data_IF_162573019898
#
_entry.id   IF_162573019898
#
_cell.length_a   1.000
_cell.length_b   1.000
_cell.length_c   1.000
_cell.angle_alpha   90.00
_cell.angle_beta   90.00
_cell.angle_gamma   90.00
#
_symmetry.space_group_name_H-M   'P 1'
#
loop_
_entity.id
_entity.type
_entity.pdbx_description
1 polymer ?
#
# COMPACT_ATOMS: atom_id res chain seq x y z
N UNK A 1 7.44 37.49 20.13
CA UNK A 1 8.84 36.34 19.85
C UNK A 1 9.70 37.11 19.35
N UNK A 2 10.93 36.52 19.22
CA UNK A 2 12.18 37.92 18.71
C UNK A 2 12.44 36.61 17.50
N UNK A 3 13.32 37.42 17.09
CA UNK A 3 13.70 37.15 15.67
C UNK A 3 13.91 35.73 15.54
N UNK A 4 14.88 35.60 16.68
CA UNK A 4 15.97 33.80 16.27
C UNK A 4 14.74 33.03 16.23
N UNK A 5 13.99 32.53 16.96
CA UNK A 5 12.53 31.93 17.45
C UNK A 5 12.35 31.47 16.39
N UNK A 6 11.69 32.97 15.33
CA UNK A 6 10.85 33.13 14.19
C UNK A 6 11.74 32.31 13.12
N UNK A 7 12.96 32.79 12.90
CA UNK A 7 13.98 31.72 11.93
C UNK A 7 14.14 30.33 12.29
N UNK A 8 14.63 30.02 13.33
CA UNK A 8 14.39 28.95 13.57
C UNK A 8 12.82 27.95 13.49
N UNK A 9 12.12 28.36 13.70
CA UNK A 9 10.35 28.34 13.39
C UNK A 9 10.17 27.97 11.58
N UNK A 10 10.65 28.58 11.39
CA UNK A 10 10.49 28.40 9.78
C UNK A 10 11.36 27.74 9.11
N UNK A 11 12.69 27.72 10.13
CA UNK A 11 13.42 26.91 9.03
C UNK A 11 13.16 25.42 9.55
N UNK A 12 12.46 24.47 10.90
CA UNK A 12 12.20 23.36 11.05
C UNK A 12 10.40 23.43 9.84
N UNK A 13 9.69 24.09 9.67
CA UNK A 13 8.51 24.50 9.29
C UNK A 13 8.93 23.44 7.07
N UNK A 14 10.20 24.72 6.95
CA UNK A 14 10.74 24.04 5.58
C UNK A 14 11.22 22.51 5.58
N UNK A 15 12.07 21.90 6.73
CA UNK A 15 12.37 20.52 7.02
C UNK A 15 11.69 19.75 7.00
N UNK A 16 10.74 20.19 7.91
CA UNK A 16 8.85 18.90 7.71
C UNK A 16 8.88 19.06 6.01
N UNK A 17 8.30 20.47 5.97
CA UNK A 17 7.75 20.32 4.53
C UNK A 17 8.32 19.28 3.14
N UNK A 18 9.38 20.18 3.33
CA UNK A 18 10.49 19.57 2.22
C UNK A 18 11.11 17.89 2.49
N UNK A 19 10.94 17.57 3.69
CA UNK A 19 10.85 15.79 3.64
C UNK A 19 9.51 15.07 3.38
N UNK A 20 8.14 15.80 3.90
CA UNK A 20 7.36 15.20 3.14
C UNK A 20 6.56 15.03 1.60
N UNK A 21 7.28 16.35 1.43
CA UNK A 21 7.24 16.77 -0.55
C UNK A 21 8.19 15.43 -0.94
N UNK A 22 9.33 15.12 -0.46
CA UNK A 22 9.84 14.20 -1.16
C UNK A 22 9.45 12.99 -0.89
N UNK A 23 9.03 11.89 0.15
CA UNK A 23 8.59 10.93 0.37
C UNK A 23 7.11 11.17 -0.46
N UNK A 24 6.20 12.18 -1.14
CA UNK A 24 5.12 12.05 -1.41
C UNK A 24 5.78 11.75 -3.06
N UNK A 25 6.67 12.61 -3.26
CA UNK A 25 7.21 12.45 -4.99
C UNK A 25 8.24 10.78 -4.91
N UNK A 26 8.84 10.32 -4.27
CA UNK A 26 8.97 9.37 -4.22
C UNK A 26 8.43 7.92 -4.62
N UNK A 27 7.34 8.30 -4.08
CA UNK A 27 6.84 6.93 -3.63
C UNK A 27 5.18 6.82 -3.84
N UNK A 28 4.88 8.20 -4.33
CA UNK A 28 3.46 8.16 -4.68
C UNK A 28 2.57 8.76 -3.60
N UNK A 29 3.05 9.16 -2.65
CA UNK A 29 2.26 8.75 -1.53
C UNK A 29 2.41 9.04 0.44
N UNK A 30 2.10 9.67 0.79
CA UNK A 30 2.89 10.55 1.89
C UNK A 30 2.98 9.52 3.12
N UNK A 31 2.37 8.55 3.15
CA UNK A 31 2.78 7.11 3.74
C UNK A 31 2.73 5.98 2.89
N UNK A 32 4.18 5.67 2.73
CA UNK A 32 4.52 4.42 1.92
C UNK A 32 4.67 3.68 2.70
N UNK A 33 4.36 3.21 3.88
CA UNK A 33 5.26 2.10 5.30
C UNK A 33 3.58 1.37 5.54
N UNK A 34 3.53 0.14 5.67
CA UNK A 34 2.53 -0.34 6.38
C UNK A 34 2.88 -1.63 6.76
N UNK A 35 2.54 -1.97 8.24
CA UNK A 35 2.73 -2.87 9.00
C UNK A 35 1.88 -4.21 8.78
N UNK A 36 2.80 -5.63 8.45
CA UNK A 36 1.58 -6.50 8.37
C UNK A 36 1.22 -7.04 9.33
N UNK A 37 -0.27 -7.11 9.58
CA UNK A 37 -1.31 -7.80 10.70
C UNK A 37 -1.38 -8.70 10.86
N UNK A 38 -1.15 -9.85 9.66
CA UNK A 38 -2.21 -10.88 9.60
C UNK A 38 -1.30 -11.77 8.59
N UNK A 39 -1.54 -13.95 9.13
CA UNK A 39 -0.69 -14.01 8.25
C UNK A 39 -1.12 -14.65 6.68
N UNK A 40 -1.93 -13.95 6.02
CA UNK A 40 -2.66 -14.25 4.45
C UNK A 40 -1.58 -14.93 3.49
N UNK A 41 -0.16 -13.74 3.85
CA UNK A 41 1.14 -13.41 2.50
C UNK A 41 2.31 -14.16 3.33
N UNK A 42 2.00 -15.48 4.25
CA UNK A 42 2.95 -16.43 4.79
C UNK A 42 3.75 -17.03 3.83
N UNK A 43 4.34 -17.68 3.94
CA UNK A 43 5.76 -17.38 3.40
C UNK A 43 6.54 -16.40 3.09
N UNK A 44 6.06 -15.82 2.44
CA UNK A 44 6.59 -14.91 1.55
C UNK A 44 6.49 -13.63 2.19
N UNK A 45 5.57 -12.95 3.07
CA UNK A 45 5.54 -11.72 4.22
C UNK A 45 5.19 -12.53 5.11
N UNK A 46 5.46 -12.01 6.14
CA UNK A 46 5.24 -11.99 7.80
C UNK A 46 4.73 -11.30 8.59
N UNK A 47 3.99 -11.89 9.83
CA UNK A 47 3.24 -10.67 10.18
C UNK A 47 4.56 -9.69 11.40
N UNK A 48 4.63 -8.59 11.22
CA UNK A 48 5.45 -7.44 11.57
C UNK A 48 6.30 -7.02 10.81
N UNK A 49 6.17 -7.82 9.55
CA UNK A 49 7.31 -7.43 8.80
C UNK A 49 6.62 -5.96 7.98
N UNK A 50 7.38 -4.69 7.59
CA UNK A 50 6.46 -3.60 6.95
C UNK A 50 7.29 -3.57 5.57
N UNK A 51 5.62 -3.64 4.91
CA UNK A 51 6.02 -3.38 3.10
C UNK A 51 6.06 -1.40 2.92
N UNK A 52 6.91 -1.17 2.06
CA UNK A 52 7.36 -0.16 1.30
C UNK A 52 6.53 -0.57 0.33
N UNK A 53 5.56 0.72 -0.15
CA UNK A 53 4.63 0.67 -1.65
C UNK A 53 5.09 2.04 -2.43
N UNK A 54 5.00 1.92 -3.63
CA UNK A 54 5.36 2.85 -4.45
C UNK A 54 3.55 3.09 -5.75
N UNK A 55 3.84 4.08 -6.14
CA UNK A 55 2.12 3.85 -6.87
C UNK A 55 2.84 5.18 -8.16
N UNK A 56 3.51 6.01 -7.95
CA UNK A 56 4.01 7.12 -9.07
C UNK A 56 4.98 7.03 -10.55
N UNK A 57 5.27 5.17 -10.57
CA UNK A 57 5.94 5.58 -12.07
C UNK A 57 5.45 4.49 -12.54
N UNK A 58 6.03 4.16 -14.04
CA UNK A 58 5.97 3.55 -14.81
C UNK A 58 5.32 2.04 -14.33
N UNK A 59 5.71 1.63 -13.71
CA UNK A 59 6.18 0.18 -13.75
C UNK A 59 4.76 -0.27 -12.60
N UNK A 60 4.45 0.74 -11.51
CA UNK A 60 4.00 0.87 -10.60
C UNK A 60 2.34 1.10 -10.62
N UNK A 61 1.80 1.99 -11.23
CA UNK A 61 0.58 2.36 -11.52
C UNK A 61 -0.27 1.26 -11.63
N UNK A 62 -1.91 1.01 -11.44
CA UNK A 62 -2.89 0.52 -11.32
C UNK A 62 -2.83 -0.42 -13.13
N UNK A 63 -2.70 0.14 -14.11
CA UNK A 63 -2.74 -0.47 -15.73
C UNK A 63 -1.38 -1.23 -15.95
N UNK A 64 -0.27 -1.23 -15.04
CA UNK A 64 0.86 -1.51 -15.48
C UNK A 64 1.25 -2.82 -14.51
N UNK A 65 0.12 -2.99 -13.41
CA UNK A 65 0.11 -4.15 -12.53
C UNK A 65 0.39 -5.67 -13.45
N UNK A 66 1.01 -6.57 -13.15
CA UNK A 66 0.55 -7.95 -13.74
C UNK A 66 0.89 -9.01 -12.84
N UNK A 67 -0.25 -10.40 -13.16
CA UNK A 67 -0.58 -11.38 -11.96
C UNK A 67 1.67 -11.96 -11.47
N UNK A 68 1.08 -11.75 -10.55
CA UNK A 68 1.93 -12.29 -9.60
C UNK A 68 2.74 -10.88 -8.79
N UNK A 69 2.38 -9.48 -8.82
CA UNK A 69 2.43 -8.60 -8.45
C UNK A 69 1.93 -8.08 -7.19
N UNK A 70 2.46 -7.79 -5.65
CA UNK A 70 2.57 -7.94 -4.35
C UNK A 70 1.76 -6.51 -4.60
N UNK A 71 0.45 -5.98 -3.90
CA UNK A 71 -0.24 -4.53 -3.93
C UNK A 71 -0.88 -4.72 -2.82
N UNK A 72 -1.10 -3.33 -2.14
CA UNK A 72 -1.63 -2.69 -0.94
C UNK A 72 -3.17 -2.31 -1.76
N UNK A 73 -3.99 -2.48 -1.13
CA UNK A 73 -5.19 -2.08 -1.91
C UNK A 73 -6.44 -1.84 -0.64
N UNK A 74 -7.61 -1.35 -0.73
CA UNK A 74 -8.68 -1.28 -0.32
C UNK A 74 -10.06 -1.95 -0.47
N UNK A 75 -10.37 -3.13 0.42
CA UNK A 75 -11.08 -4.23 0.33
C UNK A 75 -12.39 -3.39 -0.05
N UNK A 76 -13.36 -4.01 -0.98
CA UNK A 76 -14.76 -3.74 -1.77
C UNK A 76 -15.46 -3.41 -0.49
N UNK A 77 -15.39 -4.47 -0.51
CA UNK A 77 -16.80 -4.46 0.85
C UNK A 77 -16.22 -4.86 2.49
N UNK A 78 -15.09 -5.26 2.29
CA UNK A 78 -14.94 -5.59 4.28
C UNK A 78 -14.48 -4.47 4.86
N UNK A 79 -15.08 -3.95 6.12
CA UNK A 79 -14.41 -2.57 6.61
C UNK A 79 -14.06 -2.84 8.14
N UNK A 80 -13.47 -1.98 8.73
CA UNK A 80 -12.55 -1.85 10.18
C UNK A 80 -14.29 -1.55 10.63
N UNK A 81 -13.82 -1.79 12.16
CA UNK A 81 -14.82 -1.61 12.86
C UNK A 81 -15.48 -0.06 12.66
N UNK A 82 -15.10 1.26 12.70
CA UNK A 82 -15.09 2.17 12.59
C UNK A 82 -15.33 3.06 11.17
N UNK A 83 -15.78 1.46 10.17
CA UNK A 83 -16.47 1.82 8.93
C UNK A 83 -15.73 2.32 7.22
N UNK A 84 -14.19 2.06 8.21
CA UNK A 84 -13.20 2.46 7.23
C UNK A 84 -13.38 1.18 6.19
N UNK A 85 -12.79 1.13 4.79
CA UNK A 85 -12.18 -0.09 4.03
C UNK A 85 -11.17 -0.50 4.47
N UNK A 86 -11.41 -1.90 4.76
CA UNK A 86 -9.95 -2.44 5.15
C UNK A 86 -8.44 -2.45 4.21
N UNK A 87 -7.63 -2.36 4.58
CA UNK A 87 -6.28 -1.96 4.07
C UNK A 87 -5.62 -3.75 3.86
N UNK A 88 -5.43 -3.95 2.44
CA UNK A 88 -5.29 -5.56 2.72
C UNK A 88 -3.64 -5.72 1.90
N UNK A 89 -3.22 -6.13 2.14
CA UNK A 89 -1.49 -6.80 1.22
C UNK A 89 -1.86 -8.03 0.62
N UNK A 90 -2.40 -8.85 -0.75
CA UNK A 90 -2.40 -9.47 -0.93
C UNK A 90 -1.83 -9.59 -2.91
N UNK A 91 -1.89 -11.34 -3.21
CA UNK A 91 -1.11 -10.75 -4.88
C UNK A 91 -1.67 -10.51 -5.78
N UNK A 92 -1.69 -10.23 -6.54
CA UNK A 92 -2.54 -10.38 -7.64
C UNK A 92 -2.38 -11.55 -8.71
N UNK A 93 -3.83 -11.73 -8.69
CA UNK A 93 -3.74 -13.61 -9.27
C UNK A 93 -4.35 -13.49 -10.75
N UNK A 94 -5.65 -12.06 -10.93
CA UNK A 94 -6.28 -12.16 -12.35
C UNK A 94 -6.56 -11.00 -12.63
N UNK A 95 -5.95 -10.33 -14.08
CA UNK A 95 -6.64 -9.06 -14.53
C UNK A 95 -7.34 -9.29 -15.96
N UNK A 96 -8.59 -8.84 -15.82
CA UNK A 96 -9.09 -8.62 -16.86
C UNK A 96 -10.43 -7.45 -17.14
N UNK A 97 -11.23 -7.33 -17.64
CA UNK A 97 -11.88 -5.84 -18.07
C UNK A 97 -13.68 -6.35 -17.99
N UNK A 98 -13.91 -5.30 -17.11
CA UNK A 98 -15.54 -5.18 -16.35
C UNK A 98 -15.96 -3.61 -17.22
N UNK A 99 -16.47 -3.74 -18.46
CA UNK A 99 -17.03 -2.42 -19.10
C UNK A 99 -16.05 -1.72 -19.23
N UNK A 100 -14.77 -1.65 -20.29
CA UNK A 100 -13.81 -1.52 -20.46
C UNK A 100 -12.82 -0.88 -19.92
N UNK A 101 -13.37 -1.36 -18.12
CA UNK A 101 -12.43 -0.67 -16.84
C UNK A 101 -11.64 -2.10 -16.77
N UNK A 102 -10.16 -1.81 -16.24
CA UNK A 102 -9.61 -2.92 -15.93
C UNK A 102 -9.93 -3.19 -14.62
N UNK A 103 -10.50 -4.37 -14.03
CA UNK A 103 -10.30 -5.37 -12.90
C UNK A 103 -9.72 -5.98 -12.27
N UNK A 104 -8.87 -6.23 -10.87
CA UNK A 104 -8.38 -7.37 -10.44
C UNK A 104 -8.88 -7.82 -9.87
N UNK A 105 -8.32 -9.01 -9.51
CA UNK A 105 -8.05 -10.08 -8.53
C UNK A 105 -6.82 -10.79 -7.67
N UNK A 106 -7.39 -10.70 -6.63
CA UNK A 106 -6.23 -10.95 -5.58
C UNK A 106 -6.36 -11.99 -4.90
N UNK A 107 -4.96 -12.56 -4.28
CA UNK A 107 -5.29 -13.71 -3.54
C UNK A 107 -4.05 -13.97 -2.23
N UNK A 108 -4.18 -14.06 -1.01
CA UNK A 108 -3.05 -14.13 -0.14
C UNK A 108 -2.48 -15.72 -0.19
N UNK A 109 -1.00 -15.52 -0.48
CA UNK A 109 -0.15 -16.61 -0.57
C UNK A 109 -0.90 -17.67 0.59
N UNK A 110 -1.36 -17.39 1.90
CA UNK A 110 -1.41 -18.62 2.39
C UNK A 110 -2.85 -19.14 2.28
N UNK A 111 -3.54 -18.14 1.38
CA UNK A 111 -5.27 -18.64 1.20
C UNK A 111 -5.52 -19.49 -0.12
N UNK A 112 -5.93 -20.46 0.06
CA UNK A 112 -6.68 -21.79 -0.89
C UNK A 112 -6.92 -21.11 -2.19
N UNK A 113 -7.74 -19.68 -2.03
CA UNK A 113 -8.94 -19.09 -3.05
C UNK A 113 -8.78 -17.29 -2.52
N UNK A 114 -9.68 -16.88 -3.41
CA UNK A 114 -9.65 -15.55 -3.37
C UNK A 114 -11.10 -15.48 -2.54
N UNK A 115 -11.00 -14.54 -1.49
CA UNK A 115 -11.84 -14.32 -0.64
C UNK A 115 -13.15 -12.86 -1.49
N UNK A 116 -14.32 -13.53 -1.48
CA UNK A 116 -15.46 -12.24 -2.36
C UNK A 116 -15.35 -10.94 -1.40
N UNK A 117 -15.43 -9.53 -1.68
CA UNK A 117 -15.74 -8.48 -0.60
C UNK A 117 -14.00 -8.01 -0.54
N UNK A 118 -13.22 -8.98 -0.18
CA UNK A 118 -12.03 -8.73 -0.13
C UNK A 118 -11.26 -8.43 -1.14
N UNK A 119 -10.70 -9.27 -1.93
CA UNK A 119 -9.77 -10.33 -3.13
C UNK A 119 -10.66 -9.61 -4.87
N UNK A 120 -11.61 -9.25 -4.68
CA UNK A 120 -12.41 -8.61 -5.64
C UNK A 120 -13.24 -8.51 -5.28
N UNK A 121 -14.20 -7.39 -6.33
CA UNK A 121 -13.84 -6.67 -7.43
C UNK A 121 -12.71 -5.58 -7.22
N UNK A 122 -11.86 -5.50 -7.76
CA UNK A 122 -10.47 -4.30 -7.74
C UNK A 122 -10.44 -3.51 -8.15
N UNK A 123 -11.28 -2.01 -8.30
CA UNK A 123 -10.37 -0.88 -9.74
C UNK A 123 -9.59 -0.17 -9.62
N UNK A 124 -9.78 0.88 -10.03
CA UNK A 124 -8.23 1.73 -9.22
C UNK A 124 -8.36 2.33 -8.69
N UNK A 125 -9.67 3.18 -7.76
CA UNK A 125 -10.25 3.41 -6.44
C UNK A 125 -9.55 2.98 -5.24
N UNK A 126 -9.96 1.25 -5.31
CA UNK A 126 -9.02 0.25 -4.42
C UNK A 126 -7.71 0.12 -4.27
N UNK A 127 -7.10 0.68 -5.39
CA UNK A 127 -5.66 0.24 -5.45
C UNK A 127 -4.71 1.71 -4.55
N UNK A 128 -3.60 1.31 -4.00
CA UNK A 128 -2.91 2.33 -2.89
C UNK A 128 -1.44 1.97 -3.36
N UNK A 129 -0.84 0.94 -3.55
CA UNK A 129 0.47 1.14 -4.16
C UNK A 129 0.98 -0.64 -4.41
N UNK A 130 2.21 -0.66 -5.47
CA UNK A 130 2.51 -1.63 -5.79
C UNK A 130 3.79 -2.07 -4.05
N UNK A 131 4.03 -2.95 -3.98
CA UNK A 131 5.13 -3.48 -2.53
C UNK A 131 6.13 -3.52 -3.58
N UNK A 132 7.27 -2.95 -3.33
CA UNK A 132 8.59 -2.59 -3.93
C UNK A 132 9.95 -2.92 -2.99
N UNK A 133 9.33 -3.07 -1.75
CA UNK A 133 10.70 -3.80 -0.98
C UNK A 133 9.46 -4.21 0.66
N UNK A 134 10.42 -5.29 1.26
CA UNK A 134 9.63 -5.63 2.24
C UNK A 134 10.86 -5.62 3.53
N UNK A 135 10.76 -4.68 4.49
CA UNK A 135 11.28 -5.05 5.34
C UNK A 135 11.60 -5.84 6.96
N UNK A 136 12.10 -7.49 6.57
CA UNK A 136 11.89 -8.05 7.66
C UNK A 136 11.55 -7.78 9.15
N UNK A 137 10.74 -8.16 9.75
CA UNK A 137 10.74 -7.97 11.40
C UNK A 137 11.83 -7.91 12.30
N UNK A 138 12.71 -6.91 12.38
CA UNK A 138 14.04 -7.59 13.33
C UNK A 138 13.56 -8.49 14.85
N UNK A 139 14.48 -9.17 15.37
CA UNK A 139 14.40 -9.31 16.43
C UNK A 139 13.71 -10.69 16.53
N UNK A 140 12.84 -11.46 14.99
CA UNK A 140 11.83 -12.71 15.74
C UNK A 140 12.74 -13.48 15.25
N UNK A 141 13.73 -13.54 15.86
CA UNK A 141 14.89 -15.41 15.63
C UNK A 141 14.45 -15.81 16.27
#
# INVERSE_FOLDING_TARGET
MNKNTIYSLIGIAIIIGGGLLSIHTLFGSFNPFYVVVSGSMIPTINIGDIVIIKNNSFDTSFNSLKVGDIIVFRAPEAKTEDGKPKVIVHRVAEIGNFFQKEVIRTRGDANPYSIPGIDYPLFTENYVGKVVFVVPKIGTI
#
